data_IF_749617711613
#
_entry.id   IF_749617711613
#
_cell.length_a   1.000
_cell.length_b   1.000
_cell.length_c   1.000
_cell.angle_alpha   90.00
_cell.angle_beta   90.00
_cell.angle_gamma   90.00
#
_symmetry.space_group_name_H-M   'P 1'
#
loop_
_entity.id
_entity.type
_entity.pdbx_description
1 polymer ?
#
# COMPACT_ATOMS: atom_id res chain seq x y z
N UNK A 1 -26.94 7.62 20.28
CA UNK A 1 -27.57 6.87 19.68
C UNK A 1 -26.99 5.29 19.11
N UNK A 2 -26.63 4.05 19.89
CA UNK A 2 -26.17 3.52 18.64
C UNK A 2 -27.31 2.28 18.15
N UNK A 3 -27.55 2.33 16.61
CA UNK A 3 -27.99 1.26 16.10
C UNK A 3 -27.35 0.36 15.34
N UNK A 4 -27.42 -1.19 16.30
CA UNK A 4 -27.18 -2.61 15.58
C UNK A 4 -27.57 -2.78 14.13
N UNK A 5 -26.60 -2.93 13.74
CA UNK A 5 -27.36 -3.58 12.05
C UNK A 5 -26.67 -4.83 12.05
N UNK A 6 -27.56 -6.40 12.11
CA UNK A 6 -27.41 -7.70 11.70
C UNK A 6 -27.34 -7.49 10.66
N UNK A 7 -26.24 -7.65 9.71
CA UNK A 7 -26.16 -8.40 8.27
C UNK A 7 -25.97 -9.53 8.21
N UNK A 8 -27.24 -9.94 7.28
CA UNK A 8 -27.56 -11.56 7.41
C UNK A 8 -26.64 -11.87 6.09
N UNK A 9 -25.37 -13.00 6.24
CA UNK A 9 -24.47 -13.53 5.34
C UNK A 9 -25.31 -14.12 4.10
N UNK A 10 -25.28 -14.11 2.98
CA UNK A 10 -25.85 -14.87 2.57
C UNK A 10 -24.47 -15.93 1.89
N UNK A 11 -24.70 -17.68 1.36
CA UNK A 11 -23.78 -18.15 0.96
C UNK A 11 -23.25 -17.98 -0.25
N UNK A 12 -22.08 -17.89 -0.12
CA UNK A 12 -20.69 -17.56 -1.62
C UNK A 12 -20.92 -18.90 -2.38
N UNK A 13 -21.12 -19.05 -3.18
CA UNK A 13 -20.60 -20.46 -4.38
C UNK A 13 -19.32 -20.11 -4.45
N UNK A 14 -18.44 -21.04 -5.07
CA UNK A 14 -17.05 -20.96 -5.59
C UNK A 14 -16.71 -20.16 -6.58
N UNK A 15 -15.94 -19.53 -7.02
CA UNK A 15 -15.28 -18.84 -8.50
C UNK A 15 -15.79 -17.36 -8.03
N UNK A 16 -15.53 -16.77 -7.45
CA UNK A 16 -14.97 -15.52 -7.84
C UNK A 16 -14.65 -14.25 -6.53
N UNK A 17 -13.51 -14.50 -5.41
CA UNK A 17 -13.16 -13.37 -4.72
C UNK A 17 -12.86 -12.22 -5.38
N UNK A 18 -13.97 -11.64 -5.52
CA UNK A 18 -13.88 -10.05 -6.31
C UNK A 18 -14.03 -8.83 -4.86
N UNK A 19 -13.12 -8.71 -3.88
CA UNK A 19 -13.51 -7.88 -2.60
C UNK A 19 -14.29 -6.40 -3.78
N UNK A 20 -15.40 -5.96 -3.56
CA UNK A 20 -15.72 -4.65 -4.29
C UNK A 20 -15.77 -3.81 -3.30
N UNK A 21 -14.59 -3.09 -2.96
CA UNK A 21 -14.41 -1.97 -2.07
C UNK A 21 -12.98 -1.85 -2.20
N UNK A 22 -11.98 -1.92 -2.94
CA UNK A 22 -10.48 -1.99 -3.18
C UNK A 22 -10.49 -0.43 -3.49
N UNK A 23 -11.17 -0.03 -4.59
CA UNK A 23 -10.39 1.16 -5.31
C UNK A 23 -10.64 2.67 -5.02
N UNK A 24 -11.79 2.77 -3.99
CA UNK A 24 -11.23 4.39 -3.51
C UNK A 24 -10.82 4.54 -2.01
N UNK A 25 -10.00 3.35 -1.81
CA UNK A 25 -9.46 4.09 -0.17
C UNK A 25 -7.88 3.45 0.06
N UNK A 26 -7.41 2.65 -0.83
CA UNK A 26 -6.20 2.26 -1.20
C UNK A 26 -5.12 3.67 -1.91
N UNK A 27 -4.48 4.48 -0.38
CA UNK A 27 -2.91 4.95 -0.75
C UNK A 27 -1.70 4.35 -0.80
N UNK A 28 -1.12 4.04 -1.95
CA UNK A 28 -0.12 3.27 -2.01
C UNK A 28 1.44 3.88 -0.85
N UNK A 29 1.61 3.41 0.52
CA UNK A 29 2.59 3.36 0.71
C UNK A 29 3.56 2.58 0.95
N UNK A 30 4.87 2.26 1.61
CA UNK A 30 5.63 1.65 2.00
C UNK A 30 5.75 2.14 3.51
N UNK A 31 6.23 1.53 4.50
CA UNK A 31 6.15 1.32 5.84
C UNK A 31 7.66 1.17 5.87
N UNK A 32 8.41 2.35 6.15
CA UNK A 32 9.34 2.78 6.40
C UNK A 32 10.20 2.70 8.04
N UNK A 33 9.04 2.78 8.95
CA UNK A 33 9.56 2.22 10.04
C UNK A 33 8.56 1.44 10.78
N UNK A 34 8.98 0.97 12.27
CA UNK A 34 8.18 0.39 13.15
C UNK A 34 7.23 1.62 13.80
N UNK A 35 6.17 1.40 15.19
CA UNK A 35 5.73 2.93 15.81
C UNK A 35 6.86 3.80 15.93
N UNK A 36 6.79 4.72 15.84
CA UNK A 36 7.42 5.70 16.41
C UNK A 36 6.95 6.83 17.90
N UNK A 37 7.72 7.11 19.02
CA UNK A 37 7.05 7.62 19.86
C UNK A 37 6.84 9.16 19.66
N UNK A 38 5.75 9.55 20.12
CA UNK A 38 5.45 11.44 19.41
C UNK A 38 6.69 12.48 19.91
N UNK A 39 7.58 12.29 20.71
CA UNK A 39 8.95 13.13 21.18
C UNK A 39 9.64 12.81 20.04
N UNK A 40 9.76 11.38 19.14
CA UNK A 40 10.71 11.01 18.05
C UNK A 40 10.21 11.54 16.86
N UNK A 41 9.26 11.76 16.17
CA UNK A 41 8.35 12.03 14.83
C UNK A 41 9.16 12.82 14.38
N UNK A 42 9.96 14.26 14.53
CA UNK A 42 10.67 15.33 14.12
C UNK A 42 11.76 14.87 13.76
N UNK A 43 12.59 14.04 14.36
CA UNK A 43 13.67 13.85 14.03
C UNK A 43 13.86 12.45 13.12
N UNK A 44 12.58 11.51 13.40
CA UNK A 44 12.73 10.40 12.39
C UNK A 44 12.20 10.86 11.12
N UNK A 45 11.37 11.66 10.82
CA UNK A 45 10.94 12.87 9.76
C UNK A 45 12.17 13.59 9.18
N UNK A 46 12.82 13.87 9.55
CA UNK A 46 14.09 14.70 8.96
C UNK A 46 15.31 13.86 8.08
N UNK A 47 15.15 12.41 9.25
CA UNK A 47 16.25 11.52 9.28
C UNK A 47 15.46 10.83 7.25
N UNK A 48 14.50 11.11 7.22
CA UNK A 48 13.65 9.98 5.90
C UNK A 48 14.28 10.97 5.07
N UNK A 49 13.96 12.59 5.63
CA UNK A 49 13.64 13.34 4.55
C UNK A 49 14.87 13.67 3.90
N UNK A 50 16.04 13.07 4.57
CA UNK A 50 17.14 13.54 4.22
C UNK A 50 18.00 12.29 3.20
N UNK A 51 17.23 11.04 3.49
CA UNK A 51 17.44 9.68 2.97
C UNK A 51 16.66 10.03 1.26
N UNK A 52 15.38 9.87 1.20
CA UNK A 52 14.59 9.58 0.35
C UNK A 52 14.20 10.76 -0.35
N UNK A 53 14.09 12.12 0.13
CA UNK A 53 13.92 12.86 -0.52
C UNK A 53 13.99 13.67 -1.96
N UNK A 54 15.00 13.24 -2.47
CA UNK A 54 15.62 13.30 -3.49
C UNK A 54 14.77 12.32 -4.68
N UNK A 55 14.91 10.77 -4.14
CA UNK A 55 14.45 9.88 -4.43
C UNK A 55 13.15 9.82 -4.69
N UNK A 56 12.15 10.31 -4.34
CA UNK A 56 10.70 10.73 -3.96
C UNK A 56 10.11 11.54 -5.13
N UNK A 57 10.82 12.03 -6.04
CA UNK A 57 10.64 12.95 -7.02
C UNK A 57 11.06 12.36 -8.53
N UNK A 58 12.10 11.42 -8.24
CA UNK A 58 11.73 10.59 -9.85
C UNK A 58 10.48 9.43 -10.01
N UNK A 59 10.70 9.76 -11.46
CA UNK A 59 9.96 8.54 -11.79
C UNK A 59 10.61 7.17 -11.75
N UNK A 60 9.17 6.06 -11.35
CA UNK A 60 10.25 4.75 -10.90
C UNK A 60 8.98 4.28 -12.27
N UNK A 61 9.98 2.61 -12.78
CA UNK A 61 8.94 1.60 -13.44
C UNK A 61 8.60 0.58 -12.15
N UNK A 62 7.00 0.18 -11.82
CA UNK A 62 6.69 -0.94 -11.84
C UNK A 62 6.49 -2.02 -12.96
N UNK A 63 7.45 -3.20 -12.85
CA UNK A 63 7.57 -3.82 -13.56
C UNK A 63 7.11 -5.47 -13.43
N UNK A 64 6.71 -5.56 -12.49
CA UNK A 64 5.91 -7.06 -11.62
C UNK A 64 5.22 -6.79 -10.87
N UNK A 65 4.80 -7.99 -10.27
CA UNK A 65 4.00 -7.89 -8.62
C UNK A 65 4.71 -9.59 -8.38
N UNK A 66 4.69 -9.36 -6.96
CA UNK A 66 5.31 -11.04 -6.36
C UNK A 66 4.07 -11.22 -5.25
N UNK A 67 3.86 -12.44 -5.32
CA UNK A 67 3.24 -13.14 -3.86
C UNK A 67 4.03 -14.23 -3.20
N UNK A 68 3.87 -13.13 -2.04
CA UNK A 68 4.57 -13.22 -0.74
C UNK A 68 3.72 -14.64 0.35
N UNK A 69 4.17 -15.01 0.84
CA UNK A 69 3.96 -16.02 2.46
C UNK A 69 4.30 -15.42 3.11
N UNK A 70 3.73 -15.36 4.18
CA UNK A 70 4.33 -14.77 5.28
C UNK A 70 3.15 -16.16 6.64
N UNK A 71 4.02 -17.08 6.89
CA UNK A 71 3.63 -18.40 7.40
C UNK A 71 2.64 -18.01 8.99
N UNK A 72 3.07 -16.71 9.81
CA UNK A 72 2.50 -16.25 11.37
C UNK A 72 2.82 -14.93 10.92
N UNK A 73 2.17 -13.81 12.42
CA UNK A 73 2.36 -12.79 12.40
C UNK A 73 4.21 -12.18 12.52
N UNK A 74 4.78 -12.66 13.21
CA UNK A 74 6.23 -12.56 13.83
C UNK A 74 7.32 -13.01 12.56
N UNK A 75 6.87 -13.91 11.92
CA UNK A 75 7.85 -14.18 10.49
C UNK A 75 7.74 -13.55 9.44
N UNK A 76 9.00 -13.72 8.65
CA UNK A 76 9.39 -12.56 7.67
C UNK A 76 8.56 -13.04 6.37
N UNK A 77 8.28 -12.11 5.38
CA UNK A 77 7.64 -12.67 3.98
C UNK A 77 8.93 -13.33 3.18
N UNK A 78 7.74 -14.76 2.50
CA UNK A 78 8.84 -15.31 1.28
C UNK A 78 8.32 -15.11 0.04
N UNK A 79 8.74 -14.60 -0.78
CA UNK A 79 8.18 -14.71 -1.96
C UNK A 79 7.73 -16.30 -2.58
N UNK A 80 7.16 -16.25 -2.97
CA UNK A 80 6.55 -17.82 -3.87
C UNK A 80 6.50 -17.58 -5.39
N UNK A 81 5.97 -16.82 -5.85
CA UNK A 81 6.38 -16.02 -7.14
C UNK A 81 5.86 -14.61 -7.72
N UNK A 82 7.16 -14.64 -8.76
CA UNK A 82 6.71 -13.26 -9.65
C UNK A 82 6.07 -13.41 -10.55
N UNK A 83 5.86 -12.45 -10.73
CA UNK A 83 4.98 -12.44 -12.11
C UNK A 83 5.31 -10.89 -13.01
N UNK A 84 5.94 -10.66 -13.86
CA UNK A 84 6.26 -9.56 -14.75
C UNK A 84 5.31 -9.22 -15.51
N UNK A 85 4.99 -7.82 -15.27
CA UNK A 85 4.24 -7.49 -16.51
C UNK A 85 4.66 -7.33 -17.65
N UNK A 86 3.98 -7.73 -18.75
CA UNK A 86 3.70 -7.57 -19.89
C UNK A 86 3.51 -6.52 -21.02
N UNK A 87 3.88 -5.61 -20.23
CA UNK A 87 3.45 -3.92 -20.47
C UNK A 87 4.50 -3.18 -20.74
N UNK A 88 4.74 -2.35 -21.78
CA UNK A 88 5.31 -1.81 -21.81
C UNK A 88 5.66 -0.82 -20.34
N UNK A 89 6.57 -0.04 -20.02
CA UNK A 89 6.57 0.50 -19.02
C UNK A 89 5.79 1.71 -18.98
N UNK A 90 5.10 1.50 -18.27
CA UNK A 90 3.73 2.94 -17.55
C UNK A 90 4.49 4.02 -16.87
N UNK A 91 4.79 4.61 -17.60
CA UNK A 91 4.91 5.79 -16.44
C UNK A 91 4.39 6.28 -15.39
N UNK A 92 4.68 6.28 -14.33
CA UNK A 92 3.84 6.80 -12.94
C UNK A 92 4.35 8.08 -12.51
N UNK A 93 4.14 9.36 -13.32
CA UNK A 93 4.39 10.76 -12.60
C UNK A 93 3.86 11.04 -11.10
N UNK A 94 4.57 11.01 -10.13
CA UNK A 94 4.17 12.16 -8.94
C UNK A 94 3.54 13.15 -8.61
N UNK A 95 3.76 13.72 -10.45
CA UNK A 95 3.11 14.87 -9.76
C UNK A 95 1.48 14.93 -10.20
N UNK A 96 0.64 13.81 -10.23
CA UNK A 96 -0.79 13.52 -9.98
C UNK A 96 -1.57 13.74 -8.68
N UNK A 97 -0.27 13.08 -7.61
CA UNK A 97 -1.39 13.06 -6.06
C UNK A 97 -1.09 14.44 -5.38
N UNK A 98 -0.87 15.46 -6.12
CA UNK A 98 -0.41 16.37 -4.85
C UNK A 98 -1.55 17.48 -5.33
N UNK A 99 -2.37 17.15 -6.30
CA UNK A 99 -3.65 17.99 -6.45
C UNK A 99 -4.86 17.91 -5.87
N UNK A 100 -5.34 16.88 -5.05
CA UNK A 100 -6.20 16.19 -4.12
C UNK A 100 -6.67 16.37 -3.26
N UNK A 101 -6.30 17.62 -1.98
CA UNK A 101 -6.19 17.73 -1.03
C UNK A 101 -5.56 19.37 -0.66
N UNK A 102 -7.23 19.95 -1.47
CA UNK A 102 -7.12 21.26 -1.09
C UNK A 102 -8.78 21.39 -0.98
N UNK A 103 -9.39 20.89 0.05
CA UNK A 103 -10.89 21.72 0.05
C UNK A 103 -10.40 22.19 1.72
#
# INVERSE_FOLDING_TARGET
>A
MRKFFRKQVLPIGPSTASYPYVFERYDFHMTLTGPVEPREHGTVQRCLEAVFGSAINDDFAIDSITLCEQEDPDSDFVAVKRFPFNAPPVEVSNRSLLSRHSV
#
